data_IF_723968611254
#
_entry.id   IF_723968611254
#
_cell.length_a   1.000
_cell.length_b   1.000
_cell.length_c   1.000
_cell.angle_alpha   90.00
_cell.angle_beta   90.00
_cell.angle_gamma   90.00
#
_symmetry.space_group_name_H-M   'P 1'
#
loop_
_entity.id
_entity.type
_entity.pdbx_description
1 polymer ?
#
# COMPACT_ATOMS: atom_id res chain seq x y z
N UNK A 1 2.92 -13.19 20.92
CA UNK A 1 3.34 -13.36 20.04
C UNK A 1 3.07 -11.87 19.49
N UNK A 2 3.88 -10.86 18.75
CA UNK A 2 3.83 -9.69 18.89
C UNK A 2 3.32 -9.00 17.17
N UNK A 3 1.80 -8.95 17.40
CA UNK A 3 1.60 -7.81 16.31
C UNK A 3 1.98 -6.55 16.17
N UNK A 4 3.04 -6.85 15.26
CA UNK A 4 3.80 -5.69 14.84
C UNK A 4 2.81 -4.87 13.76
N UNK A 5 2.01 -3.77 14.56
CA UNK A 5 1.08 -2.82 13.87
C UNK A 5 2.04 -1.68 13.19
N UNK A 6 2.39 -1.02 12.93
CA UNK A 6 3.22 0.02 12.17
C UNK A 6 2.12 0.85 11.15
N UNK A 7 1.76 1.96 11.48
CA UNK A 7 1.00 2.98 10.71
C UNK A 7 1.87 3.81 10.15
N UNK A 8 2.42 4.04 9.17
CA UNK A 8 3.26 5.03 8.19
C UNK A 8 2.72 5.40 7.31
N UNK A 9 2.75 7.14 7.27
CA UNK A 9 1.68 7.54 6.23
C UNK A 9 3.00 8.40 5.10
N UNK A 10 2.58 7.94 3.73
CA UNK A 10 3.87 8.08 2.64
C UNK A 10 3.01 8.29 1.77
N UNK A 11 3.52 9.55 0.83
CA UNK A 11 3.02 10.79 -0.50
C UNK A 11 3.18 9.60 -1.32
N UNK A 12 2.06 9.40 -2.12
CA UNK A 12 1.98 8.96 -3.27
C UNK A 12 2.94 9.74 -4.22
N UNK A 13 3.68 9.04 -4.98
CA UNK A 13 4.03 10.26 -6.16
C UNK A 13 3.65 10.19 -7.57
N UNK A 14 3.24 10.93 -8.23
CA UNK A 14 2.21 10.75 -9.43
C UNK A 14 2.55 10.06 -10.58
N UNK A 15 1.68 9.18 -10.40
CA UNK A 15 2.14 7.57 -10.96
C UNK A 15 2.10 8.48 -12.75
N UNK A 16 3.02 7.40 -13.15
CA UNK A 16 3.20 7.90 -15.01
C UNK A 16 2.28 6.44 -15.13
N UNK A 17 0.39 7.07 -15.56
CA UNK A 17 -0.49 6.08 -15.86
C UNK A 17 -0.18 6.60 -17.97
N UNK A 18 0.96 5.67 -18.13
CA UNK A 18 1.01 5.97 -20.14
C UNK A 18 -0.38 5.79 -20.79
N UNK A 19 -1.29 6.87 -20.71
CA UNK A 19 -2.20 7.35 -21.49
C UNK A 19 -2.17 8.87 -20.31
N UNK A 20 -2.56 9.63 -21.67
CA UNK A 20 -2.91 11.02 -21.34
C UNK A 20 -4.21 11.10 -20.24
N UNK A 21 -3.61 12.42 -20.11
CA UNK A 21 -4.44 12.91 -18.31
C UNK A 21 -4.36 12.20 -17.36
N UNK A 22 -3.96 12.53 -16.22
CA UNK A 22 -4.89 12.19 -15.03
C UNK A 22 -3.67 13.02 -13.69
N UNK A 23 -3.78 14.40 -13.33
CA UNK A 23 -3.68 15.11 -12.44
C UNK A 23 -2.99 14.30 -11.21
N UNK A 24 -1.59 14.84 -10.65
CA UNK A 24 -0.55 14.18 -9.83
C UNK A 24 -0.99 14.52 -8.78
N UNK A 25 -2.43 13.85 -8.32
CA UNK A 25 -2.77 14.40 -6.70
C UNK A 25 -2.16 13.89 -6.23
N UNK A 26 -1.86 14.89 -5.02
CA UNK A 26 -0.66 14.72 -4.23
C UNK A 26 -1.37 13.96 -2.91
N UNK A 27 -1.53 12.76 -2.66
CA UNK A 27 -2.30 12.21 -1.85
C UNK A 27 -1.52 11.00 -0.88
N UNK A 28 -1.80 11.34 0.06
CA UNK A 28 -1.14 11.01 1.73
C UNK A 28 -1.69 9.45 1.98
N UNK A 29 -1.26 8.40 1.75
CA UNK A 29 -1.29 7.31 1.84
C UNK A 29 -0.84 6.70 3.53
N UNK A 30 -2.22 5.86 4.04
CA UNK A 30 -1.51 5.46 5.13
C UNK A 30 -1.61 4.12 4.74
N UNK A 31 -0.07 3.16 5.39
CA UNK A 31 0.14 1.77 5.15
C UNK A 31 0.14 1.50 6.74
N UNK A 32 -1.11 0.31 6.80
CA UNK A 32 -0.73 -0.56 8.17
C UNK A 32 -0.50 -1.72 7.66
N UNK A 33 1.01 -1.98 8.52
CA UNK A 33 1.93 -3.08 8.16
C UNK A 33 1.43 -4.41 9.17
N UNK A 34 0.55 -5.49 9.01
CA UNK A 34 0.46 -6.42 10.11
C UNK A 34 1.25 -7.54 10.11
N UNK A 35 1.99 -8.37 11.12
CA UNK A 35 2.59 -9.65 10.87
C UNK A 35 1.88 -10.62 11.78
N UNK A 36 1.36 -11.67 11.06
CA UNK A 36 0.16 -12.75 11.64
C UNK A 36 1.18 -13.52 12.32
N UNK A 37 1.65 -13.79 13.39
CA UNK A 37 2.08 -15.21 13.89
C UNK A 37 1.20 -16.05 14.65
N UNK A 38 0.52 -16.84 14.38
CA UNK A 38 -0.16 -18.14 15.28
C UNK A 38 0.41 -19.34 15.06
N UNK A 39 0.01 -20.34 16.33
CA UNK A 39 0.80 -21.61 15.91
C UNK A 39 0.08 -22.39 15.48
N UNK A 40 -1.16 -22.13 14.52
CA UNK A 40 -1.67 -23.04 14.01
C UNK A 40 -2.06 -22.35 12.93
N UNK A 41 -1.67 -21.35 12.21
CA UNK A 41 -1.97 -20.57 11.17
C UNK A 41 -0.90 -20.23 9.98
N UNK A 42 -1.07 -20.85 8.89
CA UNK A 42 0.26 -19.85 8.29
C UNK A 42 0.63 -18.42 8.49
N UNK A 43 2.17 -18.47 9.14
CA UNK A 43 2.31 -16.64 8.95
C UNK A 43 2.23 -15.83 7.93
N UNK A 44 1.64 -14.78 8.41
CA UNK A 44 0.98 -13.79 6.89
C UNK A 44 1.45 -12.38 7.12
N UNK A 45 1.97 -11.54 6.12
CA UNK A 45 2.43 -10.33 6.12
C UNK A 45 1.00 -9.63 5.46
N UNK A 46 0.19 -9.11 5.83
CA UNK A 46 -0.07 -8.22 5.74
C UNK A 46 -0.04 -6.71 5.63
N UNK A 47 -0.46 -5.66 4.03
CA UNK A 47 -0.17 -4.61 3.95
C UNK A 47 -1.66 -4.34 3.54
N UNK A 48 -1.87 -3.06 4.06
CA UNK A 48 -3.32 -2.50 4.47
C UNK A 48 -3.05 -0.77 4.19
N UNK A 49 -3.50 -0.46 2.82
CA UNK A 49 -3.56 0.86 2.21
C UNK A 49 -5.10 1.27 2.27
N UNK A 50 -4.55 2.72 3.19
CA UNK A 50 -5.40 2.98 3.46
C UNK A 50 -5.56 5.17 3.06
N UNK A 51 -6.24 6.17 2.90
CA UNK A 51 -6.55 7.23 2.30
C UNK A 51 -6.94 8.07 3.28
N UNK A 52 -6.31 9.23 3.60
CA UNK A 52 -6.71 10.04 4.86
C UNK A 52 -7.53 10.97 4.48
N UNK A 53 -7.82 11.28 2.95
CA UNK A 53 -8.64 11.94 2.15
C UNK A 53 -9.95 11.41 1.50
N UNK A 54 -10.16 9.88 1.48
CA UNK A 54 -10.99 9.13 1.13
C UNK A 54 -11.06 7.55 1.87
N UNK A 55 -12.27 7.94 2.53
CA UNK A 55 -12.23 6.19 4.14
C UNK A 55 -12.89 5.14 3.29
N UNK A 56 -13.26 5.35 2.01
CA UNK A 56 -13.25 4.20 1.02
C UNK A 56 -12.29 3.68 0.57
N UNK A 57 -11.34 3.79 0.37
CA UNK A 57 -10.12 3.43 0.23
C UNK A 57 -9.80 2.76 0.97
N UNK A 58 -9.80 1.46 0.63
CA UNK A 58 -8.97 0.12 1.46
C UNK A 58 -8.16 -0.63 0.19
N UNK A 59 -7.05 -1.16 0.48
CA UNK A 59 -6.38 -1.96 -0.76
C UNK A 59 -5.80 -2.86 0.36
N UNK A 60 -5.51 -4.06 -0.11
CA UNK A 60 -4.68 -5.19 0.87
C UNK A 60 -3.77 -5.76 -0.48
N UNK A 61 -2.57 -6.28 0.68
CA UNK A 61 -1.89 -7.37 -0.25
C UNK A 61 -1.47 -8.25 0.86
N UNK A 62 -1.40 -9.45 0.85
CA UNK A 62 -1.02 -10.57 2.07
C UNK A 62 -0.24 -11.28 1.75
N UNK A 63 0.71 -11.68 1.78
CA UNK A 63 1.74 -12.65 1.56
C UNK A 63 2.02 -13.61 2.52
N UNK A 64 1.87 -14.59 2.10
CA UNK A 64 1.96 -15.83 3.09
C UNK A 64 3.94 -16.54 3.02
N UNK A 65 4.03 -17.25 4.92
CA UNK A 65 5.16 -17.89 4.64
C UNK A 65 5.34 -18.56 3.10
N UNK A 66 4.64 -19.49 3.02
CA UNK A 66 4.51 -20.20 1.91
C UNK A 66 4.81 -19.76 0.52
N UNK A 67 4.44 -18.70 0.36
CA UNK A 67 4.17 -18.15 -1.16
C UNK A 67 5.45 -16.71 -1.03
N UNK A 68 5.87 -16.63 0.19
CA UNK A 68 7.04 -15.79 -0.06
C UNK A 68 8.04 -16.08 -0.92
N UNK A 69 8.66 -17.53 -0.95
CA UNK A 69 9.41 -17.77 -1.57
C UNK A 69 9.41 -17.45 -3.47
N UNK A 70 8.05 -17.17 -3.67
CA UNK A 70 7.98 -16.74 -5.17
C UNK A 70 8.16 -15.48 -5.41
N UNK A 71 7.65 -14.78 -4.55
CA UNK A 71 8.24 -13.46 -4.17
C UNK A 71 8.73 -13.23 -4.55
N UNK A 72 9.91 -13.26 -3.69
CA UNK A 72 11.33 -13.56 -3.44
C UNK A 72 12.36 -14.03 -4.53
N UNK A 73 11.78 -14.63 -5.19
CA UNK A 73 12.54 -14.85 -6.66
C UNK A 73 12.10 -14.51 -7.79
N UNK A 74 11.10 -13.61 -7.93
CA UNK A 74 10.58 -12.69 -8.75
C UNK A 74 10.95 -11.40 -9.07
N UNK A 75 11.30 -11.30 -7.91
CA UNK A 75 11.81 -9.58 -7.53
C UNK A 75 13.18 -9.79 -6.94
N UNK A 76 13.93 -10.63 -6.85
CA UNK A 76 15.43 -10.32 -6.74
C UNK A 76 15.85 -10.75 -5.18
N UNK A 77 14.69 -10.50 -4.23
CA UNK A 77 14.67 -10.02 -2.58
C UNK A 77 16.02 -11.02 -2.49
N UNK A 78 16.83 -10.49 -1.03
CA UNK A 78 18.08 -11.06 -0.41
C UNK A 78 17.83 -11.37 0.73
N UNK A 79 16.53 -11.35 1.41
CA UNK A 79 16.45 -11.38 2.80
C UNK A 79 14.96 -12.59 2.30
N UNK A 80 14.97 -12.98 3.97
CA UNK A 80 14.26 -13.68 4.02
C UNK A 80 12.91 -13.67 4.80
N UNK A 81 11.56 -14.25 4.82
CA UNK A 81 10.30 -13.77 5.12
C UNK A 81 10.05 -13.09 6.62
N UNK A 82 10.83 -13.82 7.56
CA UNK A 82 11.08 -13.06 8.88
C UNK A 82 11.91 -11.73 8.57
N UNK A 83 12.50 -11.17 7.92
CA UNK A 83 13.45 -9.90 8.38
C UNK A 83 12.93 -9.33 7.32
N UNK A 84 12.11 -9.83 6.13
CA UNK A 84 11.37 -9.04 4.95
C UNK A 84 10.14 -7.79 5.68
N UNK A 85 9.19 -7.70 6.64
CA UNK A 85 8.92 -6.98 7.01
C UNK A 85 9.62 -5.72 7.64
N UNK A 86 10.64 -6.13 8.09
CA UNK A 86 11.64 -4.67 8.67
C UNK A 86 12.29 -4.21 7.56
N UNK A 87 12.61 -5.11 6.37
CA UNK A 87 12.81 -4.20 5.38
C UNK A 87 12.08 -3.39 4.54
N UNK A 88 10.66 -3.43 4.36
CA UNK A 88 9.67 -3.29 4.28
C UNK A 88 9.25 -1.87 4.58
N UNK A 89 9.17 -2.08 6.03
CA UNK A 89 9.17 -0.65 7.02
C UNK A 89 10.02 0.48 6.48
N UNK A 90 11.48 0.00 6.63
CA UNK A 90 12.58 0.44 6.26
C UNK A 90 12.53 1.63 4.94
N UNK A 91 12.37 0.56 3.69
CA UNK A 91 11.52 1.36 2.82
C UNK A 91 10.88 2.48 2.36
N UNK A 92 9.95 2.10 3.37
CA UNK A 92 8.83 3.38 3.55
C UNK A 92 8.93 4.24 4.01
N UNK A 93 9.83 4.16 5.42
CA UNK A 93 10.55 4.93 6.12
C UNK A 93 11.55 6.03 5.20
N UNK A 94 12.20 5.76 4.58
CA UNK A 94 12.79 6.12 3.29
C UNK A 94 12.19 7.11 2.79
N UNK A 95 11.00 6.55 2.39
CA UNK A 95 10.34 7.14 1.05
C UNK A 95 9.35 8.28 2.36
N UNK A 96 9.00 8.25 3.66
CA UNK A 96 8.45 10.14 4.36
C UNK A 96 10.00 10.67 4.31
N UNK A 97 11.39 10.29 4.60
CA UNK A 97 12.41 11.21 5.18
C UNK A 97 13.01 11.82 3.78
N UNK A 98 12.83 11.04 2.45
CA UNK A 98 13.15 11.55 1.10
C UNK A 98 12.24 12.26 0.53
N UNK A 99 10.96 12.55 1.17
CA UNK A 99 9.87 13.73 0.53
C UNK A 99 10.67 15.04 0.82
N UNK A 100 10.76 15.71 -0.81
CA UNK A 100 11.35 16.89 -0.85
C UNK A 100 12.46 17.13 -1.11
N UNK A 101 13.31 15.88 -1.18
CA UNK A 101 14.71 15.79 -1.89
C UNK A 101 14.80 16.05 -3.87
N UNK A 102 15.51 16.71 -3.99
CA UNK A 102 15.52 17.09 -5.48
C UNK A 102 16.28 15.81 -6.07
N UNK A 103 17.22 14.90 -5.44
CA UNK A 103 17.90 13.42 -6.15
C UNK A 103 18.19 12.70 -5.03
N UNK A 104 18.54 11.61 -4.77
CA UNK A 104 17.23 10.51 -5.57
C UNK A 104 15.75 10.59 -4.66
N UNK A 105 14.70 10.89 -5.62
CA UNK A 105 13.70 10.75 -5.41
C UNK A 105 13.02 9.74 -5.16
N UNK A 106 12.56 8.86 -4.04
CA UNK A 106 12.05 7.89 -3.56
C UNK A 106 10.89 7.79 -3.31
N UNK A 107 9.82 7.08 -3.49
CA UNK A 107 8.37 6.99 -3.04
C UNK A 107 7.42 5.77 -3.45
N UNK A 108 6.66 5.77 -3.08
CA UNK A 108 5.34 5.04 -3.81
C UNK A 108 4.56 5.05 -4.90
N UNK A 109 4.49 4.35 -5.64
CA UNK A 109 3.58 4.13 -6.84
C UNK A 109 2.76 3.26 -6.92
N UNK A 110 1.37 3.84 -7.40
CA UNK A 110 0.26 2.95 -7.76
C UNK A 110 0.15 2.76 -9.28
N UNK A 111 0.04 1.34 -9.88
CA UNK A 111 0.08 1.76 -11.16
C UNK A 111 -1.02 0.24 -11.48
N UNK A 112 -1.97 0.40 -12.54
CA UNK A 112 -3.11 -1.08 -12.69
C UNK A 112 -4.07 -0.77 -13.47
N UNK A 113 -4.57 -1.67 -14.68
CA UNK A 113 -5.24 -1.48 -15.39
C UNK A 113 -6.76 -1.96 -15.29
N UNK A 114 -7.22 -1.17 -13.94
CA UNK A 114 -8.39 -1.16 -13.45
C UNK A 114 -8.62 0.37 -12.60
N UNK A 115 -10.05 0.66 -12.56
CA UNK A 115 -10.54 1.55 -11.89
C UNK A 115 -10.66 1.13 -10.10
N UNK A 116 -10.01 1.54 -9.50
CA UNK A 116 -9.85 1.97 -8.40
C UNK A 116 -10.97 3.49 -7.79
N UNK A 117 -12.61 3.39 -7.44
CA UNK A 117 -13.03 4.06 -7.31
C UNK A 117 -12.77 5.23 -7.03
N UNK A 118 -12.07 6.46 -6.42
CA UNK A 118 -11.56 7.32 -5.36
C UNK A 118 -9.74 7.40 -5.85
N UNK A 119 -9.39 6.79 -6.23
CA UNK A 119 -7.90 6.51 -6.23
C UNK A 119 -6.89 6.55 -7.67
N UNK A 120 -7.07 5.83 -8.65
CA UNK A 120 -7.05 5.57 -10.23
C UNK A 120 -8.51 6.01 -11.12
N UNK A 121 -7.84 7.14 -11.61
CA UNK A 121 -9.66 7.70 -12.07
C UNK A 121 -9.99 6.72 -12.78
N UNK A 122 -11.35 7.33 -12.98
CA UNK A 122 -12.66 6.42 -13.64
C UNK A 122 -12.39 6.16 -15.53
N UNK A 123 -11.63 4.86 -15.67
CA UNK A 123 -11.65 4.75 -16.85
C UNK A 123 -13.14 4.02 -17.30
N UNK A 124 -13.55 4.89 -18.06
CA UNK A 124 -15.09 4.60 -18.73
C UNK A 124 -15.23 3.08 -19.71
N UNK A 125 -14.19 2.16 -19.52
CA UNK A 125 -14.23 1.33 -20.06
C UNK A 125 -15.14 0.01 -19.37
N UNK A 126 -15.30 -1.45 -20.39
CA UNK A 126 -16.36 -2.34 -19.23
C UNK A 126 -15.37 -2.72 -18.02
N UNK A 127 -15.90 -2.89 -17.05
CA UNK A 127 -15.34 -3.69 -15.84
C UNK A 127 -15.13 -5.58 -15.82
N UNK A 128 -13.56 -5.22 -16.64
CA UNK A 128 -12.94 -6.18 -17.00
C UNK A 128 -12.31 -6.51 -15.45
N UNK A 129 -12.80 -7.64 -15.37
CA UNK A 129 -12.96 -8.51 -13.63
C UNK A 129 -11.19 -9.27 -13.35
N UNK A 130 -10.49 -8.16 -14.04
CA UNK A 130 -9.07 -8.94 -13.45
C UNK A 130 -8.02 -7.82 -13.52
N UNK A 131 -8.71 -6.39 -12.83
CA UNK A 131 -7.39 -5.44 -13.52
C UNK A 131 -7.01 -5.15 -11.94
N UNK A 132 -5.84 -5.73 -11.64
CA UNK A 132 -4.94 -5.97 -10.98
C UNK A 132 -3.97 -4.45 -10.58
N UNK A 133 -3.98 -4.19 -9.55
CA UNK A 133 -3.28 -2.96 -8.79
C UNK A 133 -2.24 -3.36 -8.26
N UNK A 134 -1.18 -2.83 -9.17
CA UNK A 134 0.43 -2.94 -8.25
C UNK A 134 0.87 -1.73 -7.51
N UNK A 135 1.19 -1.89 -5.82
CA UNK A 135 2.02 -0.98 -5.29
C UNK A 135 3.49 -1.32 -5.66
N UNK A 136 4.48 -0.09 -5.90
CA UNK A 136 5.73 -0.01 -6.16
C UNK A 136 6.12 0.81 -5.25
N UNK A 137 7.27 0.77 -4.92
CA UNK A 137 8.40 1.65 -4.16
C UNK A 137 9.50 1.58 -5.45
N UNK A 138 9.09 3.36 -5.36
CA UNK A 138 10.12 3.69 -6.48
C UNK A 138 11.49 4.20 -6.38
N UNK A 139 12.53 4.98 -7.05
CA UNK A 139 13.52 5.41 -6.48
C UNK A 139 13.90 6.14 -8.31
N UNK A 140 13.65 7.11 -8.67
CA UNK A 140 14.47 8.03 -9.64
C UNK A 140 15.91 8.52 -8.94
N UNK A 141 16.70 8.49 -9.69
CA UNK A 141 17.99 9.14 -10.13
C UNK A 141 17.92 9.65 -11.06
N UNK A 142 19.16 10.42 -11.26
CA UNK A 142 19.96 11.38 -12.33
C UNK A 142 19.79 10.29 -13.74
N UNK A 143 19.80 8.80 -13.78
CA UNK A 143 19.95 8.36 -14.85
C UNK A 143 18.66 7.22 -15.05
N UNK A 144 17.90 6.53 -14.43
CA UNK A 144 16.96 5.77 -14.26
C UNK A 144 15.75 5.54 -13.07
N UNK A 145 14.80 5.14 -13.23
CA UNK A 145 14.29 4.88 -12.27
C UNK A 145 14.05 3.28 -11.91
N UNK A 146 14.47 2.66 -10.62
CA UNK A 146 14.79 1.49 -9.84
C UNK A 146 13.47 1.39 -9.24
N UNK A 147 12.98 0.15 -9.20
CA UNK A 147 11.95 -0.78 -8.61
C UNK A 147 12.55 -1.32 -7.47
N UNK A 148 12.24 -0.79 -6.25
CA UNK A 148 13.06 -1.55 -4.72
C UNK A 148 11.64 -2.81 -4.47
N UNK A 149 10.81 -2.70 -4.92
CA UNK A 149 9.72 -3.34 -4.26
C UNK A 149 8.56 -3.52 -5.49
N UNK A 150 7.53 -4.59 -5.62
CA UNK A 150 6.21 -4.71 -6.38
C UNK A 150 5.23 -5.45 -5.97
N UNK A 151 4.27 -5.35 -5.25
CA UNK A 151 3.51 -6.12 -4.82
C UNK A 151 2.34 -5.80 -5.03
N UNK A 152 1.62 -6.80 -5.33
CA UNK A 152 -0.06 -6.99 -6.17
C UNK A 152 -1.14 -6.54 -4.77
N UNK A 153 -1.83 -5.38 -4.85
CA UNK A 153 -2.84 -5.11 -4.30
C UNK A 153 -4.40 -5.22 -5.05
N UNK A 154 -4.93 -5.48 -4.28
CA UNK A 154 -6.45 -5.56 -4.15
C UNK A 154 -7.28 -4.81 -3.20
N UNK A 155 -8.34 -4.67 -4.14
CA UNK A 155 -9.52 -3.53 -3.42
C UNK A 155 -9.95 -5.02 -1.84
N UNK A 156 -9.95 -4.19 -0.51
CA UNK A 156 -10.67 -4.82 0.05
C UNK A 156 -11.79 -5.60 -0.29
N UNK A 157 -12.37 -6.86 0.39
CA UNK A 157 -13.79 -7.46 0.44
C UNK A 157 -14.20 -6.64 1.15
N UNK A 158 -15.55 -6.79 0.31
CA UNK A 158 -16.79 -5.84 1.32
C UNK A 158 -16.75 -6.07 2.96
N UNK A 159 -17.31 -7.45 3.38
CA UNK A 159 -16.68 -7.56 4.97
C UNK A 159 -15.78 -6.74 5.32
N UNK A 160 -14.86 -7.05 5.03
CA UNK A 160 -13.14 -5.86 5.39
C UNK A 160 -13.59 -4.87 5.39
N UNK A 161 -14.06 -3.68 4.08
CA UNK A 161 -14.30 -2.48 4.08
C UNK A 161 -15.17 -2.50 5.11
N UNK A 162 -16.41 -2.85 5.28
CA UNK A 162 -17.54 -2.47 6.46
C UNK A 162 -16.74 -2.51 7.45
N UNK A 163 -15.81 -3.38 7.93
CA UNK A 163 -15.47 -3.36 8.97
C UNK A 163 -14.71 -2.25 9.66
N UNK A 164 -13.57 -2.02 8.52
CA UNK A 164 -13.07 -1.05 8.67
C UNK A 164 -13.59 0.55 8.37
N UNK A 165 -15.15 0.51 8.05
CA UNK A 165 -15.24 2.08 8.13
C UNK A 165 -16.56 2.08 9.77
N UNK A 166 -16.62 1.03 9.96
CA UNK A 166 -17.74 0.75 11.36
C UNK A 166 -16.35 1.45 12.29
N UNK A 167 -15.04 0.86 12.09
CA UNK A 167 -14.13 1.30 13.09
C UNK A 167 -13.90 2.60 12.80
N UNK A 168 -14.26 2.71 12.07
CA UNK A 168 -13.29 4.56 11.30
C UNK A 168 -14.25 5.18 12.25
N UNK A 169 -15.74 5.25 12.19
CA UNK A 169 -16.97 5.62 12.45
C UNK A 169 -17.03 5.57 13.69
N UNK A 170 -16.06 4.61 14.75
CA UNK A 170 -16.56 4.47 16.43
C UNK A 170 -15.73 5.61 16.94
N UNK A 171 -13.94 6.03 16.03
CA UNK A 171 -13.10 6.40 16.17
C UNK A 171 -13.47 7.95 16.40
N UNK A 172 -14.56 8.40 14.86
CA UNK A 172 -15.33 9.65 14.83
C UNK A 172 -16.18 9.65 16.05
N UNK A 173 -16.56 8.96 16.59
CA UNK A 173 -17.77 8.99 17.72
C UNK A 173 -17.33 9.33 19.48
N UNK A 174 -16.07 8.69 19.21
CA UNK A 174 -14.83 9.12 20.67
C UNK A 174 -15.05 10.07 20.80
N UNK A 175 -14.23 10.74 19.97
CA UNK A 175 -13.73 12.37 19.72
C UNK A 175 -14.40 13.42 19.79
N UNK A 176 -15.77 13.12 19.01
CA UNK A 176 -17.20 13.90 19.34
C UNK A 176 -17.68 13.93 20.79
N UNK A 177 -17.32 12.95 21.60
CA UNK A 177 -17.83 13.41 23.05
C UNK A 177 -17.02 13.31 24.02
N UNK A 178 -15.93 13.96 23.53
CA UNK A 178 -15.03 14.63 24.72
C UNK A 178 -15.22 16.64 24.55
N UNK A 179 -16.16 16.68 23.75
CA UNK A 179 -16.73 18.29 23.80
C UNK A 179 -17.77 18.51 24.04
N UNK A 180 -17.88 18.97 25.62
CA UNK A 180 -19.14 19.12 26.28
C UNK A 180 -18.71 19.49 27.83
#
# INVERSE_FOLDING_TARGET
>A
MELCCLDLTVQLLPGQIDAGDSVAQNRKLTFTITLTIAPNLPQTLCVRITDADDPQVLLTSCVSAADYPGLKAAQGLLVDFQSFPQHLIQLLQSCQQQHGQLQPRMGVVLSGCGAVPGLLGETAGPPSQSGGVVMQVVEHNSFRRLCHLAMAVAPAATATKLRHLADCLSQLQVCGMCGV
#
